data_IF_111066406147
#
_entry.id   IF_111066406147
#
_cell.length_a   1.000
_cell.length_b   1.000
_cell.length_c   1.000
_cell.angle_alpha   90.00
_cell.angle_beta   90.00
_cell.angle_gamma   90.00
#
_symmetry.space_group_name_H-M   'P 1'
#
loop_
_entity.id
_entity.type
_entity.pdbx_description
1 polymer ?
#
# COMPACT_ATOMS: atom_id res chain seq x y z
N UNK A 1 -17.16 12.73 17.90
CA UNK A 1 -17.02 11.55 18.11
C UNK A 1 -16.51 10.56 17.61
N UNK A 2 -15.39 10.16 17.32
CA UNK A 2 -14.26 9.46 16.24
C UNK A 2 -15.13 8.35 16.47
N UNK A 3 -16.33 7.51 15.77
CA UNK A 3 -16.63 6.59 15.89
C UNK A 3 -15.89 5.25 15.38
N UNK A 4 -14.77 5.01 16.04
CA UNK A 4 -13.91 3.48 15.59
C UNK A 4 -13.76 3.89 13.95
N UNK A 5 -12.35 4.26 13.17
CA UNK A 5 -11.80 3.99 11.95
C UNK A 5 -11.96 2.91 11.86
N UNK A 6 -12.88 2.56 10.59
CA UNK A 6 -12.38 0.88 9.97
C UNK A 6 -11.35 0.60 9.56
N UNK A 7 -10.70 -0.35 10.12
CA UNK A 7 -9.98 -1.05 9.98
C UNK A 7 -9.77 -1.87 7.91
N UNK A 8 -9.55 -1.87 7.71
CA UNK A 8 -8.97 -2.26 6.04
C UNK A 8 -7.69 -3.20 6.38
N UNK A 9 -8.10 -4.36 5.28
CA UNK A 9 -7.35 -5.21 5.07
C UNK A 9 -6.46 -4.98 3.63
N UNK A 10 -5.51 -5.82 3.84
CA UNK A 10 -4.07 -5.13 2.26
C UNK A 10 -4.83 -5.05 0.94
N UNK A 11 -6.34 -6.29 1.11
CA UNK A 11 -6.56 -6.81 -0.05
C UNK A 11 -7.95 -5.34 -0.55
N UNK A 12 -8.40 -4.94 0.45
CA UNK A 12 -9.33 -4.25 -0.09
C UNK A 12 -8.49 -2.15 -0.24
N UNK A 13 -7.56 -2.29 0.63
CA UNK A 13 -6.88 -0.70 0.02
C UNK A 13 -6.04 -1.29 -1.29
N UNK A 14 -5.74 -2.45 -1.12
CA UNK A 14 -5.19 -2.87 -2.77
C UNK A 14 -6.50 -2.71 -4.07
N UNK A 15 -7.53 -2.71 -3.48
CA UNK A 15 -8.85 -2.55 -4.59
C UNK A 15 -9.33 -1.60 -5.19
N UNK A 16 -9.18 -0.06 -3.61
CA UNK A 16 -9.22 1.42 -3.49
C UNK A 16 -7.81 1.63 -4.79
N UNK A 17 -6.80 1.76 -4.64
CA UNK A 17 -5.59 2.17 -5.67
C UNK A 17 -5.20 0.90 -6.56
N UNK A 18 -6.18 0.31 -6.95
CA UNK A 18 -5.98 -0.21 -7.85
C UNK A 18 -4.53 -1.15 -8.18
N UNK A 19 -4.01 -1.86 -7.23
CA UNK A 19 -2.59 -2.48 -6.91
C UNK A 19 -2.41 -3.90 -6.56
N UNK A 20 -1.60 -4.18 -5.95
CA UNK A 20 -1.49 -5.45 -5.90
C UNK A 20 -1.35 -5.57 -4.12
N UNK A 21 -2.17 -6.45 -3.60
CA UNK A 21 -1.92 -6.79 -2.05
C UNK A 21 -0.39 -6.63 -1.62
N UNK A 22 0.64 -7.27 -2.02
CA UNK A 22 1.94 -7.43 -2.14
C UNK A 22 2.36 -6.05 -2.33
N UNK A 23 1.99 -5.00 -3.09
CA UNK A 23 2.16 -3.89 -3.05
C UNK A 23 2.11 -3.00 -2.04
N UNK A 24 1.03 -2.91 -1.61
CA UNK A 24 0.28 -2.42 -0.15
C UNK A 24 1.03 -3.09 1.03
N UNK A 25 1.47 -3.92 1.10
CA UNK A 25 2.50 -4.88 2.36
C UNK A 25 3.95 -3.94 1.88
N UNK A 26 4.33 -3.73 0.48
CA UNK A 26 5.57 -3.74 0.62
C UNK A 26 5.77 -1.88 1.22
N UNK A 27 4.64 -1.18 0.57
CA UNK A 27 4.13 0.01 1.56
C UNK A 27 4.01 0.37 2.89
N UNK A 28 3.43 -0.98 3.23
CA UNK A 28 3.71 -1.08 5.05
C UNK A 28 5.21 -1.40 5.74
N UNK A 29 5.76 -1.97 4.70
CA UNK A 29 6.85 -2.10 5.33
C UNK A 29 7.82 -1.15 5.24
N UNK A 30 7.64 -0.32 4.02
CA UNK A 30 8.56 1.29 3.89
C UNK A 30 8.26 2.32 4.75
N UNK A 31 6.80 1.94 5.43
CA UNK A 31 6.24 3.19 6.12
C UNK A 31 5.44 4.09 5.50
N UNK A 32 5.37 3.67 4.12
CA UNK A 32 4.54 4.56 3.13
C UNK A 32 3.31 4.94 3.19
N UNK A 33 2.61 4.17 4.59
CA UNK A 33 1.55 3.70 4.60
C UNK A 33 1.30 3.28 6.38
N UNK A 34 0.70 4.41 6.48
CA UNK A 34 0.22 3.88 8.36
C UNK A 34 -0.36 2.27 8.19
N UNK A 35 0.47 1.25 9.23
CA UNK A 35 -0.20 0.01 9.55
C UNK A 35 -0.02 -0.16 10.80
N UNK A 36 -1.52 -0.75 11.45
CA UNK A 36 -2.03 -1.67 12.47
C UNK A 36 -1.27 -2.72 12.45
N UNK A 37 -0.68 -3.72 13.61
CA UNK A 37 -0.29 -4.99 13.29
C UNK A 37 -1.03 -6.01 14.21
N UNK A 38 -1.83 -6.76 13.94
CA UNK A 38 -2.61 -7.48 14.73
C UNK A 38 -1.90 -8.51 15.56
N UNK A 39 -1.94 -8.80 16.97
CA UNK A 39 -1.46 -9.63 17.43
C UNK A 39 -1.21 -11.11 16.30
N UNK A 40 -1.88 -11.66 15.14
CA UNK A 40 -1.16 -12.65 14.41
C UNK A 40 -0.26 -12.32 13.15
N UNK A 41 -0.23 -11.69 13.54
CA UNK A 41 0.64 -10.37 12.14
C UNK A 41 0.04 -9.90 11.07
N UNK A 42 -1.21 -10.20 11.16
CA UNK A 42 -1.65 -9.63 9.93
C UNK A 42 -1.79 -7.51 9.79
N UNK A 43 -1.33 -7.45 8.84
CA UNK A 43 -1.99 -5.78 8.76
C UNK A 43 -3.14 -5.18 8.44
N UNK A 44 -3.26 -3.91 9.39
CA UNK A 44 -4.84 -3.35 8.88
C UNK A 44 -4.06 -1.70 8.71
N UNK A 45 -5.35 -1.10 7.84
CA UNK A 45 -4.83 0.14 7.93
C UNK A 45 -6.24 0.60 8.37
N UNK A 46 -5.80 2.16 8.21
CA UNK A 46 -7.64 2.86 8.77
C UNK A 46 -8.32 3.47 7.67
N UNK A 47 -9.24 3.59 7.15
CA UNK A 47 -9.73 3.73 6.14
C UNK A 47 -9.71 5.44 6.12
N UNK A 48 -9.92 5.93 7.15
CA UNK A 48 -9.38 7.72 6.88
C UNK A 48 -8.01 7.90 6.41
N UNK A 49 -6.98 7.02 6.98
CA UNK A 49 -5.84 7.58 6.10
C UNK A 49 -5.53 7.14 4.94
N UNK A 50 -6.24 5.53 4.32
CA UNK A 50 -6.07 5.63 3.17
C UNK A 50 -6.83 5.94 1.84
N UNK A 51 -7.70 6.74 2.65
CA UNK A 51 -8.88 7.68 1.60
C UNK A 51 -7.66 9.01 1.58
N UNK A 52 -7.55 9.95 2.56
CA UNK A 52 -6.71 10.86 2.64
C UNK A 52 -5.04 10.71 1.59
N UNK A 53 -4.79 9.33 1.45
CA UNK A 53 -3.64 9.41 0.61
C UNK A 53 -4.09 9.31 -1.02
N UNK A 54 -5.72 8.82 -1.31
CA UNK A 54 -6.06 8.60 -2.54
C UNK A 54 -6.94 10.35 -2.76
N UNK A 55 -6.98 10.86 -1.70
CA UNK A 55 -7.46 12.81 -2.53
C UNK A 55 -6.17 13.21 -2.14
N UNK A 56 -5.05 12.53 -2.19
CA UNK A 56 -3.49 13.81 -2.86
C UNK A 56 -3.08 14.22 -1.79
N UNK A 57 -3.42 14.14 -0.51
CA UNK A 57 -2.65 14.72 1.07
C UNK A 57 -1.82 13.98 1.70
N UNK A 58 -1.25 13.15 0.65
CA UNK A 58 -0.46 11.94 1.43
C UNK A 58 0.94 12.01 1.16
N UNK A 59 1.98 12.81 1.88
CA UNK A 59 3.55 13.29 1.90
C UNK A 59 3.61 13.98 0.66
N UNK A 60 4.36 14.99 0.61
CA UNK A 60 5.28 15.93 0.82
C UNK A 60 6.46 15.81 2.03
N UNK A 61 7.62 16.31 1.90
CA UNK A 61 9.03 16.37 3.15
C UNK A 61 9.19 15.30 3.42
N UNK A 62 10.48 15.21 3.49
CA UNK A 62 12.00 15.25 2.47
C UNK A 62 13.19 14.72 2.42
N UNK A 63 13.95 15.14 1.41
CA UNK A 63 15.10 14.63 0.73
C UNK A 63 16.20 14.50 1.90
N UNK A 64 16.76 13.67 2.42
CA UNK A 64 17.99 14.28 2.55
C UNK A 64 19.09 13.10 1.92
N UNK A 65 20.45 13.54 1.55
CA UNK A 65 20.97 12.69 0.80
C UNK A 65 22.48 11.96 1.18
N UNK A 66 22.55 10.50 0.59
CA UNK A 66 23.52 10.16 0.94
C UNK A 66 23.53 8.67 -0.68
N UNK A 67 24.66 8.84 -1.01
CA UNK A 67 24.46 8.15 -2.75
C UNK A 67 24.02 7.10 -2.69
N UNK A 68 23.04 6.32 -3.31
CA UNK A 68 23.36 4.81 -4.18
C UNK A 68 22.17 5.62 -4.91
N UNK A 69 22.38 5.47 -6.54
CA UNK A 69 21.74 4.70 -7.72
C UNK A 69 20.58 4.68 -7.76
N UNK A 70 19.43 5.53 -7.76
CA UNK A 70 18.00 5.28 -7.56
C UNK A 70 17.22 5.78 -8.49
N UNK A 71 16.23 4.78 -9.27
CA UNK A 71 15.95 5.35 -10.60
C UNK A 71 14.69 6.10 -9.92
N UNK A 72 14.41 7.20 -10.46
CA UNK A 72 13.60 8.46 -10.46
C UNK A 72 12.38 8.14 -11.33
N UNK A 73 12.04 7.87 -10.80
CA UNK A 73 10.16 7.27 -11.37
C UNK A 73 9.67 6.42 -10.58
N UNK A 74 8.85 6.59 -9.24
CA UNK A 74 7.86 5.89 -9.01
C UNK A 74 6.84 6.65 -8.01
N UNK A 75 5.80 7.51 -9.42
CA UNK A 75 4.59 7.73 -8.98
C UNK A 75 4.34 6.31 -9.27
N UNK A 76 3.14 5.82 -9.14
CA UNK A 76 3.24 4.02 -8.87
C UNK A 76 3.36 3.33 -9.84
N UNK A 77 4.18 2.50 -10.30
CA UNK A 77 4.59 1.98 -11.71
C UNK A 77 3.85 1.51 -12.27
N UNK A 78 2.89 1.56 -13.12
CA UNK A 78 2.20 0.48 -13.29
C UNK A 78 3.56 -0.98 -13.90
N UNK A 79 2.65 -1.83 -13.13
CA UNK A 79 3.88 -3.08 -13.46
C UNK A 79 3.03 -4.34 -13.50
N UNK A 80 2.59 -4.49 -15.03
CA UNK A 80 1.98 -5.84 -15.53
C UNK A 80 0.93 -6.27 -14.61
N UNK A 81 -0.31 -6.72 -15.68
CA UNK A 81 -1.29 -8.17 -15.45
C UNK A 81 -0.29 -9.07 -15.25
N UNK A 82 -0.57 -9.71 -13.99
CA UNK A 82 -0.30 -11.16 -14.19
C UNK A 82 -1.97 -11.88 -14.66
N UNK A 83 -1.89 -12.63 -16.02
CA UNK A 83 -2.65 -13.31 -16.10
C UNK A 83 -3.40 -14.29 -15.52
N UNK A 84 -4.46 -14.91 -15.55
CA UNK A 84 -5.09 -16.02 -14.90
C UNK A 84 -3.82 -16.95 -14.79
N UNK A 85 -3.61 -17.83 -13.68
CA UNK A 85 -2.63 -18.82 -13.15
C UNK A 85 -3.44 -19.82 -13.10
N UNK A 86 -4.17 -20.32 -14.74
CA UNK A 86 -4.51 -21.52 -14.86
C UNK A 86 -3.42 -22.32 -14.39
N UNK A 87 -3.80 -22.77 -13.29
CA UNK A 87 -3.26 -24.23 -12.83
C UNK A 87 -3.92 -25.15 -13.42
N UNK A 88 -2.93 -26.08 -14.13
CA UNK A 88 -3.34 -27.07 -15.40
C UNK A 88 -3.51 -28.11 -13.77
N UNK A 89 -4.84 -29.16 -14.02
CA UNK A 89 -5.22 -30.11 -13.32
C UNK A 89 -5.15 -30.82 -14.09
N UNK A 90 -4.79 -32.16 -14.23
CA UNK A 90 -5.33 -33.30 -15.48
C UNK A 90 -6.56 -33.34 -15.57
#
# INVERSE_FOLDING_TARGET
MDTGDRLLTPGEVAALFRVDPKTVTRWAAAGRIGSIRTPGGHRRFRESEVRALLEGEGMLDEVDEVGTDRPRNAGPAAAGSPGPTNAGLY
#
